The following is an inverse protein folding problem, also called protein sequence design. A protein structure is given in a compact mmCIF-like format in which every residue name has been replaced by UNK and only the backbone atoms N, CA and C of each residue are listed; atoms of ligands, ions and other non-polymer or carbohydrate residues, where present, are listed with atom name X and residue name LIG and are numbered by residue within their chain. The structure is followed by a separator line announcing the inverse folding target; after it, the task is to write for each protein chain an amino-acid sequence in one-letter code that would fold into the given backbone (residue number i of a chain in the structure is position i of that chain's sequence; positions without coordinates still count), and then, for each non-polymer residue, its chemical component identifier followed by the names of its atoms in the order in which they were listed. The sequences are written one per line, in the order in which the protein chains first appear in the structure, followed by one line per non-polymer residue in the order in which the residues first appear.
data_IF_814251902729
#
_entry.id   IF_814251902729
#
_cell.length_a   1.000
_cell.length_b   1.000
_cell.length_c   1.000
_cell.angle_alpha   90.00
_cell.angle_beta   90.00
_cell.angle_gamma   90.00
#
_symmetry.space_group_name_H-M   'P 1'
#
loop_
_entity.id
_entity.type
_entity.pdbx_description
1 polymer ?
#
# COMPACT_ATOMS: atom_id res chain seq x y z
N UNK A 1 11.61 23.13 19.21
CA UNK A 1 11.00 22.16 20.29
C UNK A 1 11.79 20.69 19.47
N UNK A 2 11.31 19.73 20.87
CA UNK A 2 12.39 18.47 21.22
C UNK A 2 12.00 17.30 19.72
N UNK A 3 10.37 17.51 19.13
CA UNK A 3 9.93 16.91 17.99
C UNK A 3 10.25 17.75 16.54
N UNK A 4 10.75 17.03 15.46
CA UNK A 4 9.85 17.50 14.37
C UNK A 4 8.78 16.42 13.99
N UNK A 5 7.75 17.12 12.93
CA UNK A 5 6.73 16.98 12.55
C UNK A 5 6.87 17.23 11.31
N UNK A 6 6.66 16.12 10.21
CA UNK A 6 7.21 15.85 9.00
C UNK A 6 6.03 15.55 8.26
N UNK A 7 5.08 16.46 7.33
CA UNK A 7 3.82 16.30 7.07
C UNK A 7 3.62 16.54 5.27
N UNK A 8 2.95 15.60 4.79
CA UNK A 8 2.68 16.01 3.30
C UNK A 8 1.68 17.43 3.17
N UNK A 9 1.92 18.09 1.93
CA UNK A 9 1.19 18.54 1.79
C UNK A 9 0.17 18.65 1.86
N UNK A 10 -0.43 17.81 1.21
CA UNK A 10 -1.39 17.29 0.70
C UNK A 10 -2.69 16.17 2.13
N UNK A 11 -2.15 16.23 3.24
CA UNK A 11 -2.82 15.79 4.60
C UNK A 11 -3.71 17.00 5.27
N UNK A 12 -4.98 16.44 5.80
CA UNK A 12 -5.45 17.50 6.65
C UNK A 12 -5.47 16.82 8.36
N UNK A 13 -4.88 17.34 9.07
CA UNK A 13 -4.71 17.31 10.19
C UNK A 13 -6.22 17.30 11.12
N UNK A 14 -6.97 16.16 12.13
CA UNK A 14 -8.07 16.62 12.94
C UNK A 14 -7.92 17.10 14.06
N UNK A 15 -8.67 18.02 14.48
CA UNK A 15 -9.14 18.39 15.38
C UNK A 15 -8.22 17.14 17.07
N UNK A 16 -7.13 18.21 17.74
CA UNK A 16 -6.77 16.97 18.85
C UNK A 16 -5.51 16.24 18.43
N UNK A 17 -4.61 16.25 17.15
CA UNK A 17 -4.01 15.43 16.52
C UNK A 17 -2.61 15.68 17.16
N UNK A 18 -2.29 16.98 18.41
CA UNK A 18 -0.89 17.28 18.65
C UNK A 18 -1.28 17.04 19.87
N UNK A 19 -2.63 16.95 20.50
CA UNK A 19 -2.48 16.09 21.92
C UNK A 19 -2.67 15.14 21.43
N UNK A 20 -3.14 14.17 21.00
CA UNK A 20 -2.76 12.80 20.65
C UNK A 20 -1.34 11.93 21.07
N UNK A 21 -0.79 12.90 20.20
CA UNK A 21 0.80 13.11 19.87
C UNK A 21 1.66 13.02 21.81
N UNK A 22 0.97 14.14 22.35
CA UNK A 22 1.24 14.25 23.43
C UNK A 22 1.24 12.95 24.81
N UNK A 23 -0.19 12.55 24.52
CA UNK A 23 -0.49 11.50 25.31
C UNK A 23 0.09 10.46 25.25
N UNK A 24 0.31 10.11 23.95
CA UNK A 24 1.07 9.26 23.46
C UNK A 24 2.88 9.03 23.90
N UNK A 25 3.28 9.96 23.68
CA UNK A 25 4.96 10.50 24.06
C UNK A 25 4.83 10.31 25.62
N UNK A 26 4.19 10.56 26.44
CA UNK A 26 4.07 10.55 27.84
C UNK A 26 3.68 9.28 28.38
N UNK A 27 2.45 8.41 27.49
CA UNK A 27 2.64 6.86 27.92
C UNK A 27 3.57 6.30 27.35
N UNK A 28 4.29 6.46 26.72
CA UNK A 28 5.80 5.50 26.12
C UNK A 28 6.52 6.44 25.56
N UNK A 29 7.63 7.09 25.44
CA UNK A 29 8.41 7.23 24.49
C UNK A 29 8.78 6.99 23.58
N UNK A 30 8.96 7.44 22.35
CA UNK A 30 9.61 6.92 21.11
C UNK A 30 10.75 8.31 20.26
N UNK A 31 11.65 7.52 19.70
CA UNK A 31 12.50 8.13 19.67
C UNK A 31 12.19 8.75 17.64
N UNK A 32 10.93 8.22 17.56
CA UNK A 32 10.42 8.30 16.11
C UNK A 32 8.74 7.43 16.00
N UNK A 33 8.11 8.20 15.26
CA UNK A 33 6.65 7.27 15.21
C UNK A 33 6.01 7.82 14.18
N UNK A 34 4.99 7.25 13.86
CA UNK A 34 3.78 8.07 12.51
C UNK A 34 2.50 7.23 13.02
N UNK A 35 1.64 8.11 12.25
CA UNK A 35 -0.04 7.46 12.46
C UNK A 35 -0.68 6.86 11.62
N UNK A 36 -1.55 6.57 11.14
CA UNK A 36 -2.53 5.59 10.13
C UNK A 36 -2.96 7.02 9.15
N UNK A 37 -3.25 6.83 7.99
CA UNK A 37 -3.88 7.49 7.13
C UNK A 37 -5.04 7.21 6.65
N UNK A 38 -6.30 8.02 6.51
CA UNK A 38 -7.67 7.72 6.68
C UNK A 38 -8.40 8.55 5.63
N UNK A 39 -9.15 8.01 4.98
CA UNK A 39 -9.76 8.40 3.71
C UNK A 39 -10.90 9.83 4.26
N UNK A 40 -11.12 10.25 3.40
CA UNK A 40 -11.75 11.54 4.00
C UNK A 40 -13.32 11.41 3.16
N UNK A 41 -14.39 11.38 3.87
CA UNK A 41 -15.86 11.33 3.18
C UNK A 41 -15.66 12.21 1.92
N UNK A 42 -15.39 13.09 1.57
CA UNK A 42 -15.51 14.02 0.25
C UNK A 42 -14.63 13.70 -0.35
N UNK A 43 -14.04 12.29 -0.20
CA UNK A 43 -13.38 11.25 -1.89
C UNK A 43 -14.39 11.22 -2.96
N UNK A 44 -13.39 11.45 -3.99
CA UNK A 44 -14.53 10.80 -4.94
C UNK A 44 -14.72 9.22 -4.98
N UNK A 45 -15.39 8.68 -6.20
CA UNK A 45 -15.52 7.14 -6.63
C UNK A 45 -14.65 6.63 -6.55
N UNK A 46 -13.52 7.27 -7.52
CA UNK A 46 -12.41 6.73 -8.15
C UNK A 46 -11.45 6.68 -6.81
N UNK A 47 -10.85 7.77 -5.95
CA UNK A 47 -10.20 7.96 -4.99
C UNK A 47 -10.74 6.90 -4.16
N UNK A 48 -12.12 6.49 -3.42
CA UNK A 48 -12.44 5.66 -2.87
C UNK A 48 -12.00 4.34 -3.25
N UNK A 49 -12.24 3.61 -4.64
CA UNK A 49 -12.07 2.86 -5.04
C UNK A 49 -10.17 2.64 -4.79
N UNK A 50 -9.52 3.27 -5.25
CA UNK A 50 -8.02 3.45 -4.79
C UNK A 50 -7.61 3.43 -3.59
N UNK A 51 -8.49 4.02 -2.49
CA UNK A 51 -8.10 3.57 -1.21
C UNK A 51 -8.21 2.20 -0.78
N UNK A 52 -9.44 1.47 -1.60
CA UNK A 52 -9.81 0.29 -1.29
C UNK A 52 -8.67 -0.58 -1.78
N UNK A 53 -8.33 -0.45 -2.97
CA UNK A 53 -7.09 -1.42 -3.54
C UNK A 53 -6.04 -1.38 -2.60
N UNK A 54 -5.53 0.08 -2.07
CA UNK A 54 -4.27 0.26 -1.25
C UNK A 54 -4.09 -0.50 0.35
N UNK A 55 -5.96 -1.19 0.50
CA UNK A 55 -5.81 -1.33 1.92
C UNK A 55 -6.57 -2.56 2.16
N UNK A 56 -7.08 -3.20 1.38
CA UNK A 56 -8.06 -4.34 1.53
C UNK A 56 -7.20 -5.62 1.61
N UNK A 57 -7.75 -6.39 2.37
CA UNK A 57 -6.40 -7.53 2.72
C UNK A 57 -6.61 -8.47 1.79
N UNK A 58 -7.72 -8.39 0.37
CA UNK A 58 -7.65 -9.31 -1.13
C UNK A 58 -6.96 -8.04 -1.71
N UNK A 59 -6.68 -6.96 -1.72
CA UNK A 59 -5.40 -6.76 -3.31
C UNK A 59 -4.00 -6.61 -2.11
N UNK A 60 -3.67 -6.25 -0.96
CA UNK A 60 -2.65 -5.96 -0.46
C UNK A 60 -2.31 -7.17 0.77
N UNK A 61 -3.07 -8.40 0.70
CA UNK A 61 -2.89 -9.17 1.86
C UNK A 61 -2.62 -8.97 3.06
N UNK A 62 -3.08 -7.83 3.37
CA UNK A 62 -3.25 -7.70 4.40
C UNK A 62 -1.75 -6.36 5.00
N UNK A 63 -1.11 -6.13 4.35
CA UNK A 63 0.10 -5.56 4.51
C UNK A 63 0.31 -4.23 5.01
N UNK A 64 -1.10 -3.58 4.67
CA UNK A 64 -1.59 -1.90 4.70
C UNK A 64 -3.06 -2.35 5.58
N UNK A 65 -3.35 -1.55 6.42
CA UNK A 65 -4.76 -1.60 7.17
C UNK A 65 -5.22 -2.68 7.85
N UNK A 66 -4.12 -3.71 8.16
CA UNK A 66 -4.23 -4.88 8.97
C UNK A 66 -3.98 -4.65 10.10
N UNK A 67 -5.05 -4.93 10.97
CA UNK A 67 -5.09 -4.91 12.60
C UNK A 67 -4.18 -5.52 13.46
N UNK A 68 -2.77 -6.61 12.60
CA UNK A 68 -1.57 -7.15 12.76
C UNK A 68 -1.11 -6.47 13.38
N UNK A 69 -0.39 -6.39 14.73
CA UNK A 69 1.05 -5.39 14.89
C UNK A 69 2.50 -6.27 13.98
N UNK A 70 2.64 -5.54 13.84
CA UNK A 70 4.00 -5.48 12.57
C UNK A 70 5.08 -5.38 13.56
N UNK A 71 5.93 -6.37 13.39
CA UNK A 71 7.34 -6.63 14.78
C UNK A 71 7.69 -5.08 14.54
N UNK A 72 7.65 -4.77 13.28
CA UNK A 72 8.06 -3.00 13.15
C UNK A 72 7.71 -1.97 12.59
N UNK A 73 7.21 -1.19 12.94
CA UNK A 73 6.52 -0.35 12.45
C UNK A 73 7.92 1.31 12.21
N UNK A 74 7.49 1.08 10.50
CA UNK A 74 8.09 1.78 9.69
C UNK A 74 7.23 3.35 9.45
N UNK A 75 8.01 4.44 9.79
CA UNK A 75 7.45 5.70 9.55
C UNK A 75 6.93 6.26 8.44
N UNK A 76 6.37 7.02 7.79
CA UNK A 76 5.99 7.28 6.38
C UNK A 76 6.28 8.92 6.55
N UNK A 77 6.50 9.24 5.49
CA UNK A 77 7.06 10.78 5.44
C UNK A 77 5.51 12.00 5.72
N UNK A 78 4.38 11.15 4.78
CA UNK A 78 3.01 11.89 5.11
C UNK A 78 2.67 11.81 6.26
N UNK A 79 3.39 11.65 7.63
CA UNK A 79 3.07 11.44 8.74
C UNK A 79 4.05 11.06 10.21
N UNK A 80 4.81 11.75 10.00
CA UNK A 80 6.10 11.10 10.79
C UNK A 80 6.35 12.15 11.74
N UNK A 81 6.58 12.09 12.82
CA UNK A 81 7.47 12.17 13.95
C UNK A 81 8.85 12.27 13.92
N UNK A 82 9.78 12.73 14.62
CA UNK A 82 11.37 12.16 15.16
C UNK A 82 11.37 13.25 15.92
N UNK A 83 12.34 13.02 16.77
CA UNK A 83 13.41 13.74 17.83
C UNK A 83 14.38 14.30 17.12
N UNK A 84 14.31 15.46 17.30
CA UNK A 84 15.36 16.42 16.63
C UNK A 84 16.71 15.92 16.49
N UNK A 85 17.33 15.61 17.20
CA UNK A 85 18.38 15.12 17.76
C UNK A 85 19.24 13.61 16.75
N UNK A 86 17.79 13.05 16.93
CA UNK A 86 18.25 11.47 16.36
C UNK A 86 17.99 11.95 15.12
N UNK A 87 17.44 12.80 14.29
CA UNK A 87 17.36 13.30 12.58
C UNK A 87 18.60 13.92 12.21
N UNK A 88 19.14 14.66 13.34
CA UNK A 88 20.38 15.37 13.01
C UNK A 88 21.62 14.07 13.56
N UNK A 89 21.31 13.63 13.88
CA UNK A 89 22.56 12.14 14.26
C UNK A 89 22.49 11.20 12.67
N UNK A 90 21.36 11.76 12.27
CA UNK A 90 21.26 10.11 11.16
C UNK A 90 21.24 10.90 9.88
N UNK A 91 21.24 12.33 9.75
CA UNK A 91 21.12 13.37 8.40
C UNK A 91 19.64 13.21 7.62
N UNK A 92 18.60 13.28 8.42
CA UNK A 92 17.60 13.14 7.51
C UNK A 92 17.49 12.55 6.65
N UNK A 93 16.86 12.74 5.31
CA UNK A 93 16.20 11.93 4.76
C UNK A 93 17.51 11.27 3.57
N UNK A 94 17.68 10.55 2.88
CA UNK A 94 18.78 10.43 1.75
C UNK A 94 17.85 10.84 0.45
N UNK A 95 18.90 11.08 -0.09
CA UNK A 95 18.58 11.60 -1.97
C UNK A 95 17.72 10.68 -2.72
N UNK A 96 17.49 9.87 -1.91
CA UNK A 96 16.60 8.56 -2.56
C UNK A 96 15.00 9.12 -3.30
N UNK A 97 14.96 8.98 -4.25
CA UNK A 97 14.00 10.08 -5.26
C UNK A 97 12.55 9.15 -4.59
N UNK A 98 12.71 7.63 -4.01
CA UNK A 98 11.14 7.13 -3.94
C UNK A 98 11.59 5.93 -2.88
N UNK A 99 11.41 5.96 -1.60
CA UNK A 99 11.87 5.07 -0.71
C UNK A 99 12.35 5.66 0.04
N UNK A 100 12.83 7.09 0.19
CA UNK A 100 13.55 7.61 1.20
C UNK A 100 13.17 7.68 2.62
N UNK A 101 11.85 7.75 3.16
CA UNK A 101 11.12 7.13 4.38
C UNK A 101 11.24 6.21 4.77
N UNK A 102 11.41 4.95 3.92
CA UNK A 102 11.72 3.55 4.20
C UNK A 102 13.05 3.37 4.36
N UNK A 103 13.85 4.23 3.82
CA UNK A 103 15.18 4.15 3.90
C UNK A 103 15.48 4.76 5.22
N UNK A 104 14.92 5.97 5.56
CA UNK A 104 15.33 6.60 7.13
C UNK A 104 14.89 5.78 7.85
N UNK A 105 13.27 5.36 7.71
CA UNK A 105 13.18 4.22 9.14
C UNK A 105 13.72 2.97 9.29
N UNK A 106 15.06 2.26 8.20
CA UNK A 106 15.63 1.48 8.33
C UNK A 106 16.60 2.16 9.08
N UNK A 107 17.67 3.01 9.18
CA UNK A 107 18.82 3.77 9.50
C UNK A 107 18.57 4.03 11.12
N UNK A 108 16.79 4.57 10.94
CA UNK A 108 16.45 4.75 12.49
C UNK A 108 16.57 2.93 13.18
N UNK A 109 16.30 2.35 12.88
CA UNK A 109 15.95 0.89 13.71
C UNK A 109 17.85 0.66 13.37
N UNK A 110 19.00 0.55 12.68
CA UNK A 110 19.87 0.17 12.78
C UNK A 110 20.72 1.14 13.89
N UNK A 111 20.30 1.86 14.33
CA UNK A 111 20.77 3.41 15.05
C UNK A 111 20.25 2.77 16.37
N UNK A 112 19.38 1.68 16.70
CA UNK A 112 18.42 1.07 18.12
C UNK A 112 17.60 1.91 18.42
N UNK A 113 16.95 2.69 17.70
CA UNK A 113 15.98 3.85 17.81
C UNK A 113 14.65 3.34 17.65
N UNK A 114 13.77 3.51 18.75
CA UNK A 114 12.83 3.24 18.74
C UNK A 114 11.53 3.87 17.91
N UNK A 115 10.86 2.90 16.99
CA UNK A 115 9.45 3.54 16.28
C UNK A 115 8.60 2.98 16.62
N UNK A 116 7.55 4.01 16.83
CA UNK A 116 6.02 3.55 17.55
C UNK A 116 5.24 3.94 16.24
N UNK A 117 3.96 2.95 16.21
CA UNK A 117 2.62 3.58 15.56
C UNK A 117 1.89 4.12 16.70
N UNK A 118 1.47 5.63 16.25
CA UNK A 118 0.51 6.33 17.71
C UNK A 118 -1.16 6.09 16.19
N UNK A 119 -2.15 5.04 16.77
CA UNK A 119 -3.22 4.89 16.11
C UNK A 119 -3.81 6.24 16.18
N UNK A 120 -4.08 7.39 17.12
CA UNK A 120 -4.88 7.98 17.18
C UNK A 120 -4.31 9.66 16.62
N UNK A 121 -3.52 9.70 16.65
CA UNK A 121 -2.39 11.18 15.89
C UNK A 121 -2.04 10.28 13.68
N UNK A 122 -3.66 10.18 13.78
CA UNK A 122 -3.92 9.83 12.32
C UNK A 122 -3.98 10.98 11.58
N UNK A 123 -4.23 10.80 10.24
CA UNK A 123 -3.92 12.19 9.30
C UNK A 123 -5.32 12.05 8.45
N UNK A 124 -6.35 12.41 7.52
CA UNK A 124 -6.90 12.33 5.72
C UNK A 124 -5.59 12.81 5.13
N UNK A 125 -5.68 11.44 4.53
CA UNK A 125 -4.30 11.85 3.29
C UNK A 125 -5.39 11.78 1.92
N UNK A 126 -5.27 12.73 1.31
CA UNK A 126 -5.52 12.60 -0.08
C UNK A 126 -5.24 11.63 -1.12
N UNK A 127 -5.76 10.90 -1.68
CA UNK A 127 -5.81 9.84 -2.59
C UNK A 127 -5.46 10.08 -3.96
N UNK A 128 -4.90 9.75 -4.67
CA UNK A 128 -4.98 10.22 -5.80
C UNK A 128 -6.11 10.35 -6.76
N UNK A 129 -6.27 11.38 -7.65
CA UNK A 129 -7.29 11.52 -8.25
C UNK A 129 -7.62 10.53 -9.51
N UNK A 130 -6.85 10.40 -9.85
CA UNK A 130 -7.34 9.09 -11.54
C UNK A 130 -6.35 8.07 -11.53
N UNK A 131 -6.56 6.89 -12.13
CA UNK A 131 -6.14 5.57 -11.92
C UNK A 131 -4.54 5.45 -12.82
N UNK A 132 -4.24 6.66 -13.76
CA UNK A 132 -2.66 7.15 -14.15
C UNK A 132 -2.20 7.26 -12.93
N UNK A 133 -2.26 8.28 -12.38
CA UNK A 133 -1.26 8.88 -10.98
C UNK A 133 -1.61 7.57 -10.43
N UNK A 134 -2.91 7.04 -10.13
CA UNK A 134 -2.14 5.51 -8.90
C UNK A 134 -1.32 4.71 -9.90
N UNK A 135 -1.86 4.20 -10.62
CA UNK A 135 -0.46 3.11 -11.94
C UNK A 135 1.00 3.80 -11.58
N UNK A 136 1.05 5.36 -12.24
CA UNK A 136 2.49 5.83 -11.57
C UNK A 136 2.88 5.78 -10.25
N UNK A 137 2.25 5.89 -9.27
CA UNK A 137 2.48 5.42 -7.64
C UNK A 137 2.90 4.00 -7.95
N UNK A 138 1.50 3.14 -7.93
CA UNK A 138 2.41 1.72 -7.27
C UNK A 138 4.09 1.15 -8.58
N UNK A 139 3.92 1.84 -9.95
CA UNK A 139 5.02 1.75 -10.64
C UNK A 139 6.27 2.22 -9.82
N UNK A 140 6.30 3.60 -9.58
CA UNK A 140 7.29 4.51 -8.35
C UNK A 140 7.62 3.62 -6.91
N UNK A 141 6.53 2.61 -6.48
CA UNK A 141 6.96 1.79 -5.74
C UNK A 141 7.77 0.74 -5.78
N UNK A 142 7.22 0.10 -6.96
CA UNK A 142 8.28 -1.19 -6.74
C UNK A 142 9.57 -0.59 -7.40
N UNK A 143 9.66 0.27 -7.83
CA UNK A 143 11.14 1.30 -8.34
C UNK A 143 11.83 1.19 -6.84
N UNK A 144 11.29 1.76 -5.98
CA UNK A 144 11.99 2.21 -4.26
C UNK A 144 11.84 0.82 -3.94
N UNK A 145 11.15 -0.07 -3.60
CA UNK A 145 11.12 -1.03 -3.10
C UNK A 145 12.86 -1.77 -3.91
N UNK A 146 13.36 -2.31 -5.12
CA UNK A 146 14.51 -2.48 -5.73
C UNK A 146 15.94 -1.79 -5.41
N UNK A 147 15.66 -0.24 -5.15
CA UNK A 147 16.55 0.29 -4.91
C UNK A 147 16.64 0.18 -3.53
N UNK A 148 16.16 -0.11 -2.27
CA UNK A 148 16.01 -0.27 -1.29
C UNK A 148 16.64 -1.68 -1.17
N UNK A 149 16.68 -2.68 -1.65
CA UNK A 149 16.75 -4.15 -1.85
C UNK A 149 18.06 -3.60 -2.33
N UNK A 150 18.19 -3.14 -2.88
CA UNK A 150 20.22 -2.79 -3.40
C UNK A 150 20.82 -2.26 -2.30
N UNK A 151 20.54 -1.70 -2.06
CA UNK A 151 20.81 -0.94 -0.05
C UNK A 151 21.45 -1.57 0.90
N UNK A 152 19.77 -2.53 1.20
CA UNK A 152 19.27 -3.70 2.17
C UNK A 152 18.54 -4.56 1.89
N UNK A 153 19.97 -5.85 1.51
CA UNK A 153 18.73 -7.00 1.06
C UNK A 153 18.11 -7.74 1.66
N UNK A 154 18.23 -7.43 3.25
CA UNK A 154 17.63 -7.72 3.88
C UNK A 154 15.84 -7.03 4.39
N UNK A 155 15.81 -6.11 3.67
CA UNK A 155 14.65 -4.80 3.75
C UNK A 155 13.61 -5.85 2.50
N UNK A 156 13.89 -6.50 1.80
CA UNK A 156 13.10 -7.47 0.78
C UNK A 156 12.37 -8.59 1.36
N UNK A 157 10.85 -8.62 1.40
CA UNK A 157 10.59 -9.95 2.45
C UNK A 157 9.35 -10.65 1.00
N UNK A 158 8.91 -11.57 1.39
CA UNK A 158 8.28 -12.54 0.55
C UNK A 158 7.17 -11.47 -0.33
N UNK A 159 6.39 -11.05 0.53
CA UNK A 159 5.38 -10.00 0.53
C UNK A 159 5.21 -9.08 -0.56
N UNK A 160 6.76 -8.83 -0.85
CA UNK A 160 7.18 -7.85 -1.52
C UNK A 160 7.03 -8.22 -2.83
N UNK A 161 6.92 -9.67 -3.17
CA UNK A 161 6.85 -10.21 -4.34
C UNK A 161 5.69 -10.73 -4.80
N UNK A 162 4.59 -10.66 -4.05
CA UNK A 162 3.08 -10.91 -4.42
C UNK A 162 2.24 -9.99 -5.80
N UNK A 163 2.51 -8.65 -5.74
CA UNK A 163 2.27 -7.99 -7.12
C UNK A 163 3.13 -8.81 -8.56
N UNK A 164 3.87 -9.27 -8.35
CA UNK A 164 5.09 -9.03 -9.55
C UNK A 164 4.17 -11.11 -9.68
N UNK A 165 3.98 -11.60 -9.16
CA UNK A 165 3.91 -12.91 -8.55
C UNK A 165 2.12 -13.52 -9.34
N UNK A 166 1.29 -12.18 -8.71
CA UNK A 166 -0.09 -11.92 -9.32
C UNK A 166 -0.09 -11.36 -10.73
N UNK A 167 0.58 -10.50 -11.12
CA UNK A 167 0.80 -10.19 -12.44
C UNK A 167 1.11 -11.31 -13.59
N UNK A 168 2.10 -11.69 -13.20
CA UNK A 168 2.57 -13.00 -13.89
C UNK A 168 1.29 -13.72 -14.30
N UNK A 169 0.54 -14.21 -13.30
CA UNK A 169 -0.34 -15.31 -13.05
C UNK A 169 -1.44 -14.65 -13.27
N UNK A 170 -2.05 -13.20 -13.61
CA UNK A 170 -2.97 -12.78 -14.86
C UNK A 170 -2.32 -13.03 -16.06
N UNK A 171 -1.20 -12.52 -16.62
CA UNK A 171 -0.54 -12.63 -17.91
C UNK A 171 -0.86 -14.07 -18.49
N UNK A 172 -0.52 -15.19 -17.56
CA UNK A 172 -0.67 -16.44 -17.67
C UNK A 172 -2.19 -16.94 -17.75
N UNK A 173 -3.42 -16.97 -17.17
CA UNK A 173 -4.66 -17.04 -17.29
C UNK A 173 -5.03 -16.01 -18.84
N UNK A 174 -4.91 -15.13 -18.78
CA UNK A 174 -5.11 -14.09 -20.50
C UNK A 174 -4.94 -15.13 -21.70
N UNK A 175 -3.37 -15.79 -21.38
CA UNK A 175 -2.70 -16.37 -22.88
C UNK A 175 -3.60 -17.83 -22.43
N UNK A 176 -3.80 -18.52 -21.40
CA UNK A 176 -4.87 -19.74 -21.77
C UNK A 176 -5.82 -19.15 -22.25
N UNK A 177 -6.57 -18.12 -21.88
CA UNK A 177 -8.02 -17.70 -22.54
C UNK A 177 -7.43 -17.82 -23.79
N UNK A 178 -6.48 -16.76 -24.33
CA UNK A 178 -6.47 -16.70 -26.11
C UNK A 178 -6.39 -17.64 -26.72
N UNK A 179 -5.48 -18.50 -25.94
CA UNK A 179 -4.76 -19.84 -26.78
C UNK A 179 -5.81 -21.14 -26.86
N UNK A 180 -7.28 -21.53 -26.03
CA UNK A 180 -8.46 -21.80 -25.84
C UNK A 180 -9.05 -21.33 -26.45
N UNK A 181 -9.64 -20.29 -27.07
CA UNK A 181 -10.39 -19.41 -28.70
C UNK A 181 -9.90 -19.34 -29.54
N UNK A 182 -8.57 -19.91 -29.66
CA UNK A 182 -7.62 -19.92 -30.89
C UNK A 182 -7.89 -21.54 -31.16
N UNK A 183 -7.72 -22.18 -30.12
CA UNK A 183 -8.14 -23.75 -30.78
C UNK A 183 -9.57 -24.03 -30.72
N UNK A 184 -10.82 -23.55 -30.36
CA UNK A 184 -12.31 -23.92 -30.71
C UNK A 184 -12.28 -23.09 -32.03
N UNK A 185 -11.46 -22.03 -32.00
CA UNK A 185 -12.15 -21.44 -34.01
C UNK A 185 -11.27 -22.61 -34.66
N UNK A 186 -9.41 -22.51 -34.81
CA UNK A 186 -8.90 -22.80 -35.43
C UNK A 186 -8.20 -24.76 -35.76
N UNK A 187 -9.25 -25.16 -34.92
CA UNK A 187 -8.56 -26.60 -34.83
C UNK A 187 -9.78 -27.73 -34.57
N UNK A 188 -9.53 -28.69 -34.56
CA UNK A 188 -10.73 -30.42 -34.30
C UNK A 188 -10.32 -29.93 -33.02
N UNK A 189 -9.47 -29.41 -32.41
CA UNK A 189 -9.52 -29.68 -30.52
C UNK A 189 -10.66 -28.99 -29.99
N UNK A 190 -11.50 -28.73 -30.63
CA UNK A 190 -12.61 -27.66 -29.39
C UNK A 190 -12.90 -28.37 -27.82
N UNK A 191 -12.46 -29.20 -27.62
CA UNK A 191 -12.91 -29.77 -26.66
C UNK A 191 -11.95 -29.07 -25.20
N UNK A 192 -10.58 -29.74 -25.95
CA UNK A 192 -8.85 -28.68 -24.98
C UNK A 192 -9.47 -27.61 -25.01
N UNK A 193 -9.92 -26.41 -25.73
CA UNK A 193 -9.77 -25.27 -26.04
C UNK A 193 -11.13 -24.66 -25.11
N UNK A 194 -12.31 -25.47 -25.29
CA UNK A 194 -13.17 -25.04 -24.18
C UNK A 194 -12.84 -24.98 -22.92
N UNK A 195 -11.54 -25.95 -22.48
CA UNK A 195 -11.35 -26.59 -21.31
C UNK A 195 -10.21 -24.96 -20.77
N UNK A 196 -9.32 -25.05 -21.69
CA UNK A 196 -8.43 -23.81 -21.46
C UNK A 196 -9.17 -22.39 -21.07
N UNK A 197 -10.12 -22.17 -22.21
CA UNK A 197 -10.58 -20.66 -22.30
C UNK A 197 -11.12 -21.27 -20.48
N UNK A 198 -12.22 -22.34 -20.59
CA UNK A 198 -13.16 -21.99 -19.19
C UNK A 198 -12.03 -21.91 -17.76
N UNK A 199 -10.59 -22.89 -17.66
CA UNK A 199 -9.90 -22.76 -16.69
C UNK A 199 -8.76 -21.22 -16.82
N UNK A 200 -8.79 -20.45 -17.83
CA UNK A 200 -8.29 -19.39 -17.84
C UNK A 200 -9.28 -18.07 -17.23
N UNK A 201 -10.45 -18.20 -17.76
CA UNK A 201 -11.08 -17.00 -17.34
C UNK A 201 -11.98 -17.26 -15.81
N UNK A 202 -12.40 -18.42 -15.20
CA UNK A 202 -13.12 -18.90 -14.07
C UNK A 202 -12.14 -18.11 -12.62
N UNK A 203 -10.84 -18.46 -12.62
CA UNK A 203 -10.20 -17.63 -11.57
C UNK A 203 -10.26 -16.16 -11.76
N UNK A 204 -10.17 -15.53 -12.78
CA UNK A 204 -10.01 -14.21 -12.74
C UNK A 204 -11.70 -13.61 -12.62
N UNK A 205 -13.18 -14.05 -13.36
CA UNK A 205 -13.96 -14.16 -13.32
C UNK A 205 -14.40 -14.20 -11.35
N UNK A 206 -13.71 -15.20 -10.61
CA UNK A 206 -14.09 -15.15 -8.99
C UNK A 206 -13.07 -14.24 -8.43
N UNK A 207 -12.06 -14.31 -8.78
CA UNK A 207 -11.19 -12.87 -7.98
C UNK A 207 -12.05 -11.40 -8.52
N UNK A 208 -12.35 -10.44 -9.59
CA UNK A 208 -13.11 -9.86 -9.91
C UNK A 208 -14.57 -9.73 -9.09
N UNK A 209 -14.96 -10.73 -9.17
CA UNK A 209 -16.15 -10.96 -8.48
C UNK A 209 -16.17 -10.63 -7.05
N UNK A 210 -15.31 -11.35 -6.10
CA UNK A 210 -14.79 -11.02 -5.00
C UNK A 210 -14.57 -9.73 -4.70
N UNK A 211 -12.87 -9.14 -5.51
CA UNK A 211 -13.02 -7.96 -5.15
C UNK A 211 -14.38 -6.82 -5.23
N UNK A 212 -15.27 -7.03 -6.43
CA UNK A 212 -16.29 -6.23 -6.28
C UNK A 212 -17.12 -6.00 -5.06
N UNK A 213 -17.61 -7.40 -4.54
CA UNK A 213 -18.50 -7.61 -3.21
C UNK A 213 -18.03 -7.19 -1.92
N UNK A 214 -16.88 -7.13 -1.98
CA UNK A 214 -16.17 -6.66 -0.80
C UNK A 214 -16.25 -5.30 -0.65
N UNK A 215 -15.46 -4.46 -1.91
CA UNK A 215 -15.35 -3.09 -1.84
C UNK A 215 -16.75 -2.43 -1.81
N UNK A 216 -17.71 -3.17 -2.65
CA UNK A 216 -18.79 -2.48 -2.50
C UNK A 216 -19.71 -2.79 -1.32
N UNK A 217 -19.44 -4.01 -0.19
CA UNK A 217 -20.04 -3.85 1.15
C UNK A 217 -19.37 -2.69 2.04
N UNK A 218 -17.66 -2.78 1.68
CA UNK A 218 -17.28 -1.43 2.75
C UNK A 218 -17.40 -0.01 2.21
N UNK A 219 -17.72 0.41 0.90
CA UNK A 219 -17.97 1.58 0.75
C UNK A 219 -19.43 1.85 0.70
N UNK A 220 -20.28 0.99 0.60
CA UNK A 220 -21.68 1.03 0.58
C UNK A 220 -22.44 1.22 -1.14
N UNK A 221 -21.34 1.23 -2.09
CA UNK A 221 -21.79 1.59 -3.52
C UNK A 221 -21.32 0.69 -4.12
N UNK A 222 -22.36 0.08 -4.97
CA UNK A 222 -21.93 -0.85 -6.14
C UNK A 222 -21.02 -0.35 -7.39
N UNK A 223 -21.29 0.90 -7.71
CA UNK A 223 -20.00 1.86 -8.60
C UNK A 223 -18.85 2.04 -8.16
N UNK A 224 -18.07 1.94 -6.77
CA UNK A 224 -17.03 2.05 -6.22
C UNK A 224 -16.79 0.66 -6.16
N UNK A 225 -17.50 -0.67 -6.19
CA UNK A 225 -17.03 -1.66 -5.91
C UNK A 225 -16.66 -2.13 -7.76
N UNK A 226 -17.17 -1.74 -8.58
CA UNK A 226 -17.13 -1.91 -10.14
C UNK A 226 -15.42 -1.05 -10.23
N UNK A 227 -15.31 0.15 -9.35
CA UNK A 227 -13.63 0.62 -9.79
C UNK A 227 -12.62 -0.58 -9.48
N UNK A 228 -12.87 -0.69 -8.17
CA UNK A 228 -12.12 -1.64 -7.70
C UNK A 228 -11.26 -2.64 -8.16
#
# INVERSE_FOLDING_TARGET
GEYLLILDSDVVLPTGYLQAIDEELQRKPADAFGGPDKAHDSFTDTQKAISYSMTSFFTTGGIRGGKKKLDKFYPRSFNMGIRRDVYRELGGFSKMRFGEDIDFSIRIFKAGKRCRLFPEAWVWHKRRTDFRKFWRQVYNSGIARINLYKKYPESLKIVHLLPMVFTLGVIFLTLMNLCGLLAMVCTSAKNLGCSLFVLGILPLFLYSTIICIDSTKQNHSLKIGFLS
#
